data_IF_204456262438
#
_entry.id   IF_204456262438
#
_cell.length_a   1.000
_cell.length_b   1.000
_cell.length_c   1.000
_cell.angle_alpha   90.00
_cell.angle_beta   90.00
_cell.angle_gamma   90.00
#
_symmetry.space_group_name_H-M   'P 1'
#
loop_
_entity.id
_entity.type
_entity.pdbx_description
1 polymer ?
#
# COMPACT_ATOMS: atom_id res chain seq x y z
N UNK A 1 -3.88 20.62 0.31
CA UNK A 1 -3.56 19.74 -0.99
C UNK A 1 -2.98 18.85 -0.91
N UNK A 2 -2.73 17.71 -0.68
CA UNK A 2 -1.36 16.05 0.01
C UNK A 2 -1.12 16.27 -2.05
N UNK A 3 0.06 15.92 -1.70
CA UNK A 3 1.03 15.46 -3.52
C UNK A 3 2.08 14.69 -3.13
N UNK A 4 1.99 13.76 -3.80
CA UNK A 4 3.61 12.94 -3.66
C UNK A 4 3.13 11.91 -4.90
N UNK A 5 4.30 11.16 -5.15
CA UNK A 5 4.77 9.92 -6.18
C UNK A 5 4.98 8.97 -5.34
N UNK A 6 3.91 8.18 -5.22
CA UNK A 6 3.78 6.57 -4.16
C UNK A 6 4.99 5.55 -4.77
N UNK A 7 5.56 6.03 -6.02
CA UNK A 7 7.09 5.30 -6.34
C UNK A 7 8.15 5.75 -5.64
N UNK A 8 8.02 6.50 -4.61
CA UNK A 8 9.62 6.93 -4.13
C UNK A 8 9.26 6.92 -2.68
N UNK A 9 10.03 6.72 -2.13
CA UNK A 9 9.85 6.41 -0.43
C UNK A 9 9.99 7.98 0.00
N UNK A 10 10.63 8.56 0.09
CA UNK A 10 10.74 9.85 0.53
C UNK A 10 9.29 10.48 0.51
N UNK A 11 8.80 10.14 -0.71
CA UNK A 11 7.65 11.17 -1.06
C UNK A 11 6.07 10.14 0.06
N UNK A 12 6.59 9.19 0.13
CA UNK A 12 5.43 8.26 0.89
C UNK A 12 5.55 8.96 2.24
N UNK A 13 6.79 9.02 2.97
CA UNK A 13 6.95 9.77 4.46
C UNK A 13 5.96 10.96 4.31
N UNK A 14 6.28 11.37 2.98
CA UNK A 14 6.10 13.35 2.90
C UNK A 14 4.39 13.42 3.06
N UNK A 15 3.84 12.38 2.51
CA UNK A 15 2.48 11.78 2.05
C UNK A 15 1.68 12.19 3.55
N UNK A 16 2.23 10.94 4.67
CA UNK A 16 1.95 10.95 5.72
C UNK A 16 1.55 12.14 6.74
N UNK A 17 2.80 12.73 6.43
CA UNK A 17 2.92 13.85 7.03
C UNK A 17 1.98 14.67 6.65
N UNK A 18 1.92 15.13 5.69
CA UNK A 18 0.69 16.14 4.92
C UNK A 18 -0.14 15.88 5.26
N UNK A 19 -0.78 14.42 5.12
CA UNK A 19 -2.21 13.99 5.50
C UNK A 19 -2.49 14.26 6.81
N UNK A 20 -1.52 14.19 8.00
CA UNK A 20 -1.75 14.39 9.17
C UNK A 20 -1.74 15.71 9.96
N UNK A 21 -1.00 16.53 9.17
CA UNK A 21 -1.23 18.12 9.29
C UNK A 21 -2.73 18.54 9.00
N UNK A 22 -3.29 17.96 7.62
CA UNK A 22 -4.31 18.70 6.83
C UNK A 22 -5.47 18.16 8.18
N UNK A 23 -5.67 17.52 8.86
CA UNK A 23 -6.83 17.16 9.87
C UNK A 23 -6.34 15.68 9.33
N UNK A 24 -7.36 15.03 10.23
CA UNK A 24 -8.34 14.00 11.19
C UNK A 24 -9.43 13.59 9.74
N UNK A 25 -8.98 11.96 9.22
CA UNK A 25 -9.59 11.54 8.28
C UNK A 25 -10.72 10.42 8.45
N UNK A 26 -12.01 10.60 8.17
CA UNK A 26 -12.75 9.49 8.82
C UNK A 26 -12.86 8.34 7.72
N UNK A 27 -11.89 7.98 6.86
CA UNK A 27 -11.75 7.16 5.87
C UNK A 27 -10.89 7.07 4.94
N UNK A 28 -9.40 6.25 4.81
CA UNK A 28 -8.71 6.44 3.82
C UNK A 28 -8.66 4.84 3.10
N UNK A 29 -8.78 5.32 1.42
CA UNK A 29 -8.81 4.39 0.85
C UNK A 29 -7.30 3.72 -0.15
N UNK A 30 -7.09 2.62 0.18
CA UNK A 30 -5.40 2.57 -0.80
C UNK A 30 -5.97 1.86 -1.89
N UNK A 31 -6.00 2.61 -3.06
CA UNK A 31 -6.84 2.22 -4.03
C UNK A 31 -5.52 2.99 -5.30
N UNK A 32 -4.97 3.30 -4.70
CA UNK A 32 -3.63 3.54 -5.85
C UNK A 32 -3.06 1.70 -6.27
N UNK A 33 -2.61 1.76 -7.55
CA UNK A 33 -1.49 0.90 -7.65
C UNK A 33 -1.61 0.71 -9.58
N UNK A 34 0.34 -0.11 -9.95
CA UNK A 34 0.48 0.00 -11.15
C UNK A 34 0.60 -1.45 -11.36
N UNK A 35 0.47 -2.04 -12.90
CA UNK A 35 0.78 -3.33 -13.62
C UNK A 35 1.69 -3.14 -14.00
N UNK A 36 2.76 -3.15 -14.20
CA UNK A 36 4.06 -3.40 -14.96
C UNK A 36 4.74 -4.37 -14.51
N UNK A 37 5.92 -4.16 -15.26
CA UNK A 37 7.19 -5.63 -15.52
C UNK A 37 7.83 -5.02 -14.37
N UNK A 38 8.00 -3.82 -14.03
CA UNK A 38 9.13 -3.49 -12.95
C UNK A 38 8.60 -3.82 -11.06
N UNK A 39 9.12 -4.67 -11.28
CA UNK A 39 9.22 -5.51 -9.91
C UNK A 39 9.28 -4.32 -8.83
N UNK A 40 10.48 -3.40 -8.60
CA UNK A 40 10.86 -2.68 -7.72
C UNK A 40 9.57 -1.57 -7.54
N UNK A 41 9.18 -1.03 -8.69
CA UNK A 41 7.86 0.01 -8.89
C UNK A 41 6.35 -0.30 -8.49
N UNK A 42 6.40 -2.01 -8.74
CA UNK A 42 5.19 -2.79 -8.01
C UNK A 42 5.04 -3.09 -6.79
N UNK A 43 6.42 -3.14 -6.00
CA UNK A 43 6.65 -3.03 -4.70
C UNK A 43 6.10 -1.96 -3.72
N UNK A 44 7.06 -0.92 -4.10
CA UNK A 44 6.90 0.45 -3.67
C UNK A 44 5.33 0.65 -3.54
N UNK A 45 4.83 1.07 -5.23
CA UNK A 45 3.47 1.69 -5.09
C UNK A 45 2.07 0.53 -4.32
N UNK A 46 2.33 -0.31 -4.88
CA UNK A 46 1.16 -1.61 -4.44
C UNK A 46 1.32 -2.38 -2.70
N UNK A 47 2.57 -2.20 -2.30
CA UNK A 47 2.63 -2.75 -1.16
C UNK A 47 3.70 -1.63 -0.21
N UNK A 48 4.71 -1.18 -0.31
CA UNK A 48 4.82 -0.45 0.54
C UNK A 48 4.17 1.00 0.89
N UNK A 49 3.60 1.48 -0.01
CA UNK A 49 3.24 2.50 0.11
C UNK A 49 1.75 2.88 0.93
N UNK A 50 1.22 1.44 0.85
CA UNK A 50 -0.23 1.26 1.42
C UNK A 50 0.45 0.42 3.07
N UNK A 51 1.41 -0.02 2.85
CA UNK A 51 1.88 -0.45 4.80
C UNK A 51 2.17 1.05 5.69
N UNK A 52 3.39 1.49 4.63
CA UNK A 52 3.97 2.85 5.52
C UNK A 52 2.29 4.03 5.89
N UNK A 53 1.68 4.24 4.84
CA UNK A 53 0.56 5.33 4.87
C UNK A 53 -0.38 4.47 5.74
N UNK A 54 -0.46 3.39 6.05
CA UNK A 54 -1.36 2.96 7.29
C UNK A 54 -1.00 3.15 8.42
N UNK A 55 0.31 3.05 8.60
CA UNK A 55 1.17 2.58 9.47
C UNK A 55 1.61 4.73 10.03
N UNK A 56 1.60 5.39 9.69
CA UNK A 56 1.93 6.56 9.46
C UNK A 56 0.97 7.64 9.67
N UNK A 57 -0.55 7.23 8.73
CA UNK A 57 -1.44 8.35 9.32
C UNK A 57 -2.57 7.98 10.22
N UNK A 58 -2.50 9.19 11.19
CA UNK A 58 -3.68 8.57 12.26
C UNK A 58 -4.70 8.02 11.88
N UNK A 59 -5.27 6.91 12.41
CA UNK A 59 -5.76 5.94 12.26
C UNK A 59 -7.36 6.67 12.05
N UNK A 60 -7.59 6.15 11.38
CA UNK A 60 -9.11 6.45 10.36
C UNK A 60 -9.74 5.95 11.02
N UNK A 61 -11.19 5.97 11.38
CA UNK A 61 -12.59 5.12 11.66
C UNK A 61 -12.21 3.99 10.66
N UNK A 62 -12.20 3.79 9.19
CA UNK A 62 -12.06 3.02 7.96
C UNK A 62 -10.55 3.01 7.26
N UNK A 63 -10.59 1.83 7.24
CA UNK A 63 -9.32 1.26 6.12
C UNK A 63 -9.53 0.75 5.06
N UNK A 64 -9.57 0.99 4.09
CA UNK A 64 -10.36 0.39 2.79
C UNK A 64 -9.24 -0.02 1.85
N UNK A 65 -8.51 -1.61 1.45
CA UNK A 65 -7.62 -1.77 0.82
C UNK A 65 -8.37 -2.55 -0.46
N UNK A 66 -7.73 -1.93 -1.79
CA UNK A 66 -8.04 -2.35 -3.32
C UNK A 66 -7.58 -3.35 -3.91
N UNK A 67 -7.93 -4.62 -3.68
CA UNK A 67 -7.14 -5.79 -3.97
C UNK A 67 -7.77 -5.94 -5.59
N UNK A 68 -7.87 -7.32 -6.01
CA UNK A 68 -7.71 -7.85 -7.57
C UNK A 68 -8.28 -9.21 -7.20
N UNK A 69 -8.79 -10.17 -8.25
CA UNK A 69 -9.41 -11.31 -8.20
C UNK A 69 -7.65 -12.11 -8.24
N UNK A 70 -6.50 -11.39 -8.88
CA UNK A 70 -5.60 -12.14 -9.26
C UNK A 70 -5.01 -12.40 -8.44
N UNK A 71 -5.03 -12.30 -6.76
CA UNK A 71 -4.20 -12.97 -5.93
C UNK A 71 -4.43 -14.34 -5.66
N UNK A 72 -5.61 -14.64 -6.34
CA UNK A 72 -5.82 -16.55 -6.56
C UNK A 72 -4.94 -17.18 -7.12
N UNK A 73 -4.19 -17.82 -6.39
CA UNK A 73 -3.29 -18.84 -7.38
C UNK A 73 -1.75 -17.93 -7.12
N UNK A 74 -1.75 -17.06 -7.14
CA UNK A 74 -0.27 -15.83 -6.58
C UNK A 74 0.55 -16.53 -5.59
N UNK A 75 1.49 -16.24 -5.72
CA UNK A 75 3.23 -16.88 -4.98
C UNK A 75 3.70 -15.90 -4.34
N UNK A 76 3.87 -15.45 -3.19
CA UNK A 76 4.46 -14.14 -2.43
C UNK A 76 5.70 -14.21 -1.80
N UNK A 77 6.69 -14.24 -2.26
CA UNK A 77 7.76 -14.33 -1.27
C UNK A 77 8.38 -13.28 -1.07
N UNK A 78 7.92 -13.52 0.48
CA UNK A 78 8.35 -12.58 1.43
C UNK A 78 10.10 -12.53 1.76
N UNK A 79 10.98 -13.04 1.04
CA UNK A 79 12.23 -12.72 1.53
C UNK A 79 12.55 -12.16 -0.03
N UNK A 80 11.90 -11.68 -1.14
CA UNK A 80 12.18 -11.44 -2.37
C UNK A 80 10.93 -10.35 -2.97
N UNK A 81 10.96 -9.46 -1.54
CA UNK A 81 9.06 -8.61 -2.15
C UNK A 81 9.96 -7.48 -3.11
N UNK A 82 11.35 -7.25 -2.83
CA UNK A 82 11.45 -6.09 -4.16
C UNK A 82 11.96 -6.35 -5.38
N UNK A 83 12.40 -7.62 -5.17
CA UNK A 83 12.62 -8.02 -7.32
C UNK A 83 11.88 -9.22 -7.43
N UNK A 84 10.56 -9.76 -7.06
CA UNK A 84 9.55 -10.49 -7.34
C UNK A 84 8.41 -10.30 -7.17
N UNK A 85 7.84 -8.80 -6.63
CA UNK A 85 6.49 -8.40 -6.85
C UNK A 85 5.99 -8.49 -7.71
N UNK A 86 5.37 -9.45 -8.34
CA UNK A 86 4.39 -9.07 -9.77
C UNK A 86 2.86 -8.69 -9.40
N UNK A 87 1.82 -7.99 -10.01
CA UNK A 87 0.86 -7.32 -9.93
C UNK A 87 -0.45 -8.69 -8.96
N UNK A 88 0.16 -9.96 -9.30
CA UNK A 88 -1.13 -10.70 -8.48
C UNK A 88 -0.70 -10.96 -7.29
N UNK A 89 1.05 -11.21 -7.03
CA UNK A 89 1.61 -11.06 -5.57
C UNK A 89 1.44 -10.16 -4.96
N UNK A 90 0.92 -8.66 -5.68
CA UNK A 90 0.93 -7.21 -4.80
C UNK A 90 -0.87 -7.52 -4.31
N UNK A 91 -1.11 -8.04 -5.33
CA UNK A 91 -2.93 -7.96 -4.50
C UNK A 91 -2.99 -8.86 -3.57
N UNK A 92 -2.16 -10.12 -3.43
CA UNK A 92 -2.34 -10.74 -2.30
C UNK A 92 -1.42 -10.41 -0.90
N UNK A 93 -0.37 -9.61 -1.30
CA UNK A 93 0.23 -8.94 -0.06
C UNK A 93 -0.36 -8.56 0.51
N UNK A 94 -1.61 -7.15 -0.30
CA UNK A 94 -2.17 -6.00 0.05
C UNK A 94 -3.50 -6.89 1.13
N UNK A 95 -4.24 -8.17 0.21
CA UNK A 95 -4.98 -8.76 1.07
C UNK A 95 -4.63 -9.06 2.47
N UNK A 96 -3.07 -9.66 2.71
CA UNK A 96 -2.49 -10.36 3.85
C UNK A 96 -2.48 -9.08 4.79
N UNK A 97 -1.98 -7.85 4.14
CA UNK A 97 -1.83 -6.55 5.11
C UNK A 97 -3.12 -6.24 5.88
N UNK A 98 -4.21 -6.20 5.18
CA UNK A 98 -6.11 -6.16 5.36
C UNK A 98 -5.77 -6.99 6.55
N UNK A 99 -5.95 -7.88 6.21
CA UNK A 99 -6.09 -9.34 7.18
C UNK A 99 -5.01 -9.19 8.72
N UNK A 100 -4.30 -8.31 8.41
CA UNK A 100 -3.19 -8.35 9.72
C UNK A 100 -4.00 -7.43 10.84
N UNK A 101 -4.07 -5.71 9.52
CA UNK A 101 -4.57 -4.51 10.22
C UNK A 101 -5.68 -4.91 10.81
N UNK A 102 -6.74 -5.73 10.49
CA UNK A 102 -7.76 -6.33 11.18
C UNK A 102 -8.01 -6.58 12.52
N UNK A 103 -7.04 -6.84 12.88
CA UNK A 103 -6.94 -7.51 13.92
C UNK A 103 -5.90 -6.70 15.03
N UNK A 104 -5.92 -5.66 14.79
CA UNK A 104 -5.31 -4.26 15.49
C UNK A 104 -6.53 -3.59 16.09
#
# INVERSE_FOLDING_TARGET
>A
MVIGDLGKKEDILSVAKQVNQSGHFDVIIHNAGVYTQDARLTYTVNIEAPYLLTSLIEKPKRIIYVSSDMHRGSILNINQLVQKTDYSSSKLALLLLMKAVSRL
#
